data_IF_793528115518
#
_entry.id   IF_793528115518
#
_cell.length_a   1.000
_cell.length_b   1.000
_cell.length_c   1.000
_cell.angle_alpha   90.00
_cell.angle_beta   90.00
_cell.angle_gamma   90.00
#
_symmetry.space_group_name_H-M   'P 1'
#
loop_
_entity.id
_entity.type
_entity.pdbx_description
1 polymer ?
#
# COMPACT_ATOMS: atom_id res chain seq x y z
N UNK A 1 7.93 41.57 1.87
CA UNK A 1 9.65 41.32 1.80
C UNK A 1 8.99 39.47 1.50
N UNK A 2 8.98 39.30 0.49
CA UNK A 2 9.06 37.84 0.28
C UNK A 2 10.28 36.92 0.38
N UNK A 3 10.04 36.07 1.09
CA UNK A 3 11.32 35.49 2.43
C UNK A 3 11.23 34.45 1.34
N UNK A 4 12.96 34.52 0.87
CA UNK A 4 13.35 33.57 -0.71
C UNK A 4 13.20 32.05 0.43
N UNK A 5 12.31 30.87 -0.19
CA UNK A 5 12.13 29.80 0.90
C UNK A 5 13.78 29.56 -0.29
N UNK A 6 14.59 28.94 0.83
CA UNK A 6 15.66 28.72 0.38
C UNK A 6 15.64 27.00 -0.68
N UNK A 7 15.69 27.08 -1.88
CA UNK A 7 15.06 25.68 -2.34
C UNK A 7 16.07 24.73 -2.11
N UNK A 8 15.40 23.25 -0.92
CA UNK A 8 16.85 22.42 -0.72
C UNK A 8 17.12 21.65 -2.10
N UNK A 9 18.61 21.66 -1.85
CA UNK A 9 18.77 20.47 -2.85
C UNK A 9 18.07 19.15 -2.87
N UNK A 10 17.85 18.60 -4.42
CA UNK A 10 17.39 17.47 -4.58
C UNK A 10 17.96 16.41 -3.87
N UNK A 11 18.88 16.05 -3.26
CA UNK A 11 20.01 15.29 -2.87
C UNK A 11 19.92 14.96 -1.42
N UNK A 12 19.29 16.74 -0.86
CA UNK A 12 19.46 16.80 0.66
C UNK A 12 18.04 16.11 1.04
N UNK A 13 16.73 16.16 0.14
CA UNK A 13 15.61 15.12 0.57
C UNK A 13 16.08 13.61 0.42
N UNK A 14 17.37 12.92 0.13
CA UNK A 14 17.50 11.81 0.07
C UNK A 14 18.29 11.48 1.27
N UNK A 15 18.69 12.50 2.03
CA UNK A 15 19.80 12.10 3.30
C UNK A 15 19.17 11.11 4.02
N UNK A 16 18.23 10.76 4.84
CA UNK A 16 17.66 9.76 5.27
C UNK A 16 17.63 8.40 4.76
N UNK A 17 17.39 8.28 3.33
CA UNK A 17 17.43 7.18 2.46
C UNK A 17 19.26 6.85 2.63
N UNK A 18 20.27 7.85 2.33
CA UNK A 18 21.70 7.33 2.44
C UNK A 18 22.52 7.36 3.46
N UNK A 19 21.58 7.72 4.99
CA UNK A 19 22.17 7.22 5.95
C UNK A 19 21.69 5.93 6.49
N UNK A 20 19.96 5.60 6.47
CA UNK A 20 20.13 3.91 6.76
C UNK A 20 20.23 3.35 5.30
N UNK A 21 20.49 3.39 4.68
CA UNK A 21 21.33 2.48 3.39
C UNK A 21 22.68 2.52 3.54
N UNK A 22 23.44 3.08 4.37
CA UNK A 22 24.84 2.83 4.71
C UNK A 22 25.03 2.26 5.93
N UNK A 23 23.80 2.63 6.65
CA UNK A 23 23.64 1.64 7.95
C UNK A 23 23.41 0.27 7.68
N UNK A 24 22.78 -0.18 6.78
CA UNK A 24 21.90 -1.63 6.05
C UNK A 24 23.30 -1.90 5.51
N UNK A 25 24.07 -1.40 4.96
CA UNK A 25 25.13 -1.95 4.07
C UNK A 25 26.37 -2.48 5.17
N UNK A 26 26.64 -1.70 6.17
CA UNK A 26 27.59 -1.76 7.10
C UNK A 26 26.87 -3.53 8.04
N UNK A 27 25.77 -3.28 8.79
CA UNK A 27 25.08 -4.32 8.77
C UNK A 27 24.81 -5.80 8.10
N UNK A 28 24.91 -5.84 7.17
CA UNK A 28 25.04 -6.87 6.11
C UNK A 28 26.19 -7.65 5.85
N UNK A 29 27.30 -6.47 6.08
CA UNK A 29 28.77 -7.01 5.48
C UNK A 29 29.34 -7.67 6.63
N UNK A 30 28.52 -7.08 7.91
CA UNK A 30 28.84 -7.99 9.23
C UNK A 30 28.42 -8.97 9.51
N UNK A 31 27.28 -9.25 8.92
CA UNK A 31 25.97 -10.50 9.29
C UNK A 31 26.35 -11.58 8.57
N UNK A 32 26.66 -11.33 7.13
CA UNK A 32 26.25 -12.34 5.70
C UNK A 32 27.63 -12.10 5.11
N UNK A 33 28.71 -11.15 5.08
CA UNK A 33 29.58 -10.40 3.97
C UNK A 33 29.16 -9.97 3.00
N UNK A 34 30.30 -9.71 1.81
CA UNK A 34 29.68 -8.87 0.71
C UNK A 34 28.93 -9.73 -0.52
N UNK A 35 28.35 -11.39 0.13
CA UNK A 35 27.04 -11.63 -0.31
C UNK A 35 25.96 -11.02 0.14
N UNK A 36 26.14 -10.59 1.67
CA UNK A 36 24.66 -10.32 1.85
C UNK A 36 24.27 -8.35 1.15
N UNK A 37 25.81 -7.95 1.10
CA UNK A 37 25.82 -6.46 0.95
C UNK A 37 25.18 -6.31 -0.75
N UNK A 38 25.81 -7.11 -1.34
CA UNK A 38 25.11 -7.75 -3.02
C UNK A 38 23.38 -7.68 -2.94
N UNK A 39 23.27 -8.92 -2.13
CA UNK A 39 21.33 -9.08 -2.04
C UNK A 39 21.14 -8.15 -1.54
N UNK A 40 21.14 -7.25 -0.18
CA UNK A 40 20.55 -6.02 0.45
C UNK A 40 20.74 -5.36 -0.69
N UNK A 41 21.41 -4.60 -1.72
CA UNK A 41 21.56 -3.34 -2.41
C UNK A 41 20.84 -4.07 -3.85
N UNK A 42 20.35 -5.19 -3.96
CA UNK A 42 19.64 -5.77 -5.00
C UNK A 42 17.92 -5.21 -4.56
N UNK A 43 18.16 -5.92 -3.70
CA UNK A 43 16.49 -5.63 -2.85
C UNK A 43 16.23 -4.14 -2.68
N UNK A 44 17.19 -3.17 -2.71
CA UNK A 44 17.00 -1.61 -2.61
C UNK A 44 16.53 -1.47 -3.89
N UNK A 45 17.20 -1.98 -4.58
CA UNK A 45 17.14 -1.27 -5.95
C UNK A 45 15.66 -2.02 -6.72
N UNK A 46 15.59 -3.42 -6.28
CA UNK A 46 13.96 -3.88 -6.47
C UNK A 46 12.92 -2.96 -6.43
N UNK A 47 12.87 -2.64 -4.90
CA UNK A 47 11.55 -2.18 -4.04
C UNK A 47 11.55 -0.77 -4.37
N UNK A 48 12.96 0.15 -5.09
CA UNK A 48 12.61 1.33 -5.69
C UNK A 48 12.05 0.98 -7.08
N UNK A 49 12.20 0.45 -7.79
CA UNK A 49 11.82 0.02 -9.32
C UNK A 49 10.47 -0.43 -9.03
N UNK A 50 9.79 -1.35 -8.06
CA UNK A 50 8.41 -1.92 -8.10
C UNK A 50 7.50 -0.90 -7.29
N UNK A 51 8.01 0.34 -6.57
CA UNK A 51 7.10 0.92 -5.72
C UNK A 51 7.42 2.46 -6.20
N UNK A 52 7.55 2.82 -7.24
CA UNK A 52 8.16 3.92 -7.95
C UNK A 52 6.44 4.81 -8.00
N UNK A 53 5.54 3.48 -8.78
CA UNK A 53 3.85 4.24 -8.51
C UNK A 53 3.56 4.45 -7.72
N UNK A 54 3.60 3.50 -6.32
CA UNK A 54 3.20 4.14 -5.28
C UNK A 54 3.98 5.25 -4.38
N UNK A 55 5.28 5.73 -4.66
CA UNK A 55 5.51 6.70 -4.40
C UNK A 55 4.61 8.13 -5.07
N UNK A 56 3.80 7.85 -6.48
CA UNK A 56 3.13 8.78 -6.99
C UNK A 56 2.04 9.01 -6.15
N UNK A 57 0.90 7.48 -5.96
CA UNK A 57 -0.40 7.72 -5.08
C UNK A 57 -0.38 8.31 -3.95
N UNK A 58 0.96 7.66 -2.90
CA UNK A 58 0.84 8.71 -1.94
C UNK A 58 1.24 9.65 -1.78
N UNK A 59 1.93 10.95 -3.07
CA UNK A 59 2.50 11.75 -3.24
C UNK A 59 0.96 12.81 -2.80
N UNK A 60 -0.30 12.33 -4.06
CA UNK A 60 -1.12 12.65 -4.37
C UNK A 60 -2.22 12.91 -3.43
N UNK A 61 -1.98 11.63 -2.17
CA UNK A 61 -2.85 11.44 -1.29
C UNK A 61 -2.35 12.38 -0.67
N UNK A 62 -0.72 12.41 0.26
CA UNK A 62 0.20 13.42 0.87
C UNK A 62 -0.41 14.55 0.63
N UNK A 63 -0.72 14.97 -0.78
CA UNK A 63 -0.57 16.64 -0.97
C UNK A 63 -1.97 17.20 -0.41
N UNK A 64 -3.15 16.67 -0.19
CA UNK A 64 -4.15 16.94 0.47
C UNK A 64 -4.47 16.40 1.67
N UNK A 65 -3.71 15.94 2.55
CA UNK A 65 -3.13 15.50 3.71
C UNK A 65 -3.20 16.89 4.56
N UNK A 66 -3.99 17.20 5.72
CA UNK A 66 -3.27 18.07 7.22
C UNK A 66 -1.75 18.11 7.09
N UNK A 67 -0.99 19.07 7.27
CA UNK A 67 0.34 19.05 7.99
C UNK A 67 0.52 18.40 8.99
N UNK A 68 0.07 18.49 10.36
CA UNK A 68 0.50 17.34 11.28
C UNK A 68 0.11 15.84 10.64
N UNK A 69 -0.94 15.49 9.88
CA UNK A 69 -0.81 13.96 9.75
C UNK A 69 0.43 13.62 8.43
N UNK A 70 0.94 14.68 7.24
CA UNK A 70 1.75 15.01 6.41
C UNK A 70 3.29 14.39 7.40
N UNK A 71 3.40 15.15 8.20
CA UNK A 71 4.62 15.06 9.31
C UNK A 71 4.59 13.30 9.48
N UNK A 72 3.21 13.23 10.51
CA UNK A 72 3.34 11.56 10.87
C UNK A 72 3.24 10.45 10.07
N UNK A 73 2.88 10.68 8.92
CA UNK A 73 2.74 9.79 7.93
C UNK A 73 4.68 9.75 7.41
N UNK A 74 5.72 10.64 7.45
CA UNK A 74 6.74 10.80 7.10
C UNK A 74 7.30 10.39 8.41
N UNK A 75 7.26 10.15 9.36
CA UNK A 75 7.61 9.76 10.97
C UNK A 75 6.92 8.15 11.26
N UNK A 76 5.91 8.06 11.81
CA UNK A 76 5.43 6.98 11.65
C UNK A 76 4.96 5.91 10.46
N UNK A 77 4.75 6.49 9.80
CA UNK A 77 4.48 5.89 8.40
C UNK A 77 5.68 4.76 7.76
N UNK A 78 6.70 5.79 8.05
CA UNK A 78 8.33 5.02 7.64
C UNK A 78 8.39 4.12 8.70
N UNK A 79 7.96 4.14 10.26
CA UNK A 79 8.46 2.90 11.12
C UNK A 79 7.35 1.78 10.70
N UNK A 80 5.76 2.03 10.05
CA UNK A 80 5.13 0.87 9.46
C UNK A 80 5.41 0.43 8.32
N UNK A 81 6.16 1.16 7.52
CA UNK A 81 6.45 0.78 6.32
C UNK A 81 7.81 -0.01 5.95
N UNK A 82 8.78 -0.06 6.78
CA UNK A 82 9.85 -0.59 7.11
C UNK A 82 10.04 -1.62 8.02
N UNK A 83 9.56 -1.49 9.46
CA UNK A 83 9.02 -2.59 9.99
C UNK A 83 7.51 -3.53 9.79
N UNK A 84 6.67 -2.61 10.17
CA UNK A 84 5.17 -3.29 9.98
C UNK A 84 5.07 -3.96 8.80
N UNK A 85 5.73 -3.42 7.45
CA UNK A 85 4.92 -4.32 5.96
C UNK A 85 6.01 -4.84 5.88
N UNK A 86 7.18 -4.76 5.71
CA UNK A 86 8.30 -5.94 5.36
C UNK A 86 8.80 -6.98 6.47
N UNK A 87 8.57 -6.82 7.87
CA UNK A 87 9.13 -7.60 8.79
C UNK A 87 7.30 -8.20 9.60
N UNK A 88 6.84 -7.32 10.02
CA UNK A 88 5.78 -8.10 11.43
C UNK A 88 4.75 -8.33 10.10
N UNK A 89 4.52 -8.09 8.91
CA UNK A 89 3.15 -8.52 8.29
C UNK A 89 3.51 -9.69 7.52
N UNK A 90 4.77 -10.19 6.65
CA UNK A 90 4.50 -11.82 6.50
C UNK A 90 4.52 -12.66 7.80
N UNK A 91 5.16 -12.02 8.96
CA UNK A 91 5.18 -13.00 10.18
C UNK A 91 3.48 -13.57 11.01
N UNK A 92 3.22 -12.14 10.38
CA UNK A 92 1.13 -12.10 10.82
C UNK A 92 0.23 -13.03 9.49
N UNK A 93 1.26 -13.49 8.58
CA UNK A 93 0.56 -14.22 7.41
C UNK A 93 1.03 -15.56 7.83
N UNK A 94 2.03 -15.69 8.04
CA UNK A 94 2.50 -17.26 9.06
C UNK A 94 1.76 -17.55 9.80
N UNK A 95 1.19 -16.64 10.78
CA UNK A 95 0.68 -17.18 12.01
C UNK A 95 -0.75 -16.79 11.76
N UNK A 96 -1.55 -16.57 10.84
CA UNK A 96 -3.08 -16.58 10.21
C UNK A 96 -2.86 -17.69 9.86
N UNK A 97 -1.82 -18.64 9.17
CA UNK A 97 -2.19 -19.35 8.07
C UNK A 97 -1.66 -20.96 8.50
N UNK A 98 -1.16 -20.80 9.55
CA UNK A 98 -0.41 -22.11 10.17
C UNK A 98 -1.13 -21.99 11.47
N UNK A 99 -1.09 -22.98 12.28
CA UNK A 99 -1.16 -23.29 13.57
C UNK A 99 -0.18 -22.52 14.37
N UNK A 100 1.16 -21.95 14.45
CA UNK A 100 1.99 -21.66 15.18
C UNK A 100 1.31 -20.32 15.79
N UNK A 101 1.95 -20.04 16.76
CA UNK A 101 1.89 -19.04 17.88
C UNK A 101 2.94 -17.49 17.08
N UNK A 102 2.10 -16.12 17.57
CA UNK A 102 2.93 -15.35 16.07
C UNK A 102 4.46 -15.59 16.90
N UNK A 103 5.03 -16.08 18.37
CA UNK A 103 6.35 -16.32 18.36
C UNK A 103 6.97 -17.05 17.86
N UNK A 104 6.48 -18.39 17.58
CA UNK A 104 6.80 -19.25 16.89
C UNK A 104 7.09 -18.91 15.01
N UNK A 105 5.79 -18.41 15.15
CA UNK A 105 6.23 -17.88 13.28
C UNK A 105 7.63 -17.02 13.55
N UNK A 106 7.49 -16.02 14.52
CA UNK A 106 8.50 -15.24 14.34
C UNK A 106 10.29 -16.01 14.25
N UNK A 107 9.93 -16.92 15.21
CA UNK A 107 11.39 -17.98 15.24
C UNK A 107 11.42 -18.61 13.94
N UNK A 108 10.33 -18.79 13.34
CA UNK A 108 10.41 -19.73 12.04
C UNK A 108 11.53 -18.59 11.38
N UNK A 109 10.75 -17.73 10.64
CA UNK A 109 11.56 -16.47 10.02
C UNK A 109 13.21 -16.29 10.20
N UNK A 110 13.43 -16.41 11.47
CA UNK A 110 14.92 -16.14 11.69
C UNK A 110 15.64 -17.47 11.65
N UNK A 111 15.49 -18.40 12.38
CA UNK A 111 16.28 -19.63 12.64
C UNK A 111 15.84 -21.13 11.22
N UNK A 112 14.86 -20.52 10.60
CA UNK A 112 14.45 -21.84 9.39
C UNK A 112 14.25 -20.93 8.35
N UNK A 113 14.68 -19.97 7.64
CA UNK A 113 14.24 -19.13 6.38
C UNK A 113 13.60 -20.04 5.67
N UNK A 114 14.30 -21.45 5.03
CA UNK A 114 14.14 -21.68 4.03
C UNK A 114 12.49 -22.90 4.10
N UNK A 115 12.12 -23.08 5.17
CA UNK A 115 10.88 -23.40 6.11
C UNK A 115 9.89 -22.26 5.76
N UNK A 116 10.43 -21.24 6.38
CA UNK A 116 9.68 -19.84 6.55
C UNK A 116 9.25 -19.58 5.11
N UNK A 117 10.12 -19.20 4.18
CA UNK A 117 9.95 -19.12 2.67
C UNK A 117 8.51 -19.68 2.08
N UNK A 118 8.22 -21.56 2.26
CA UNK A 118 7.39 -22.38 1.88
C UNK A 118 6.49 -21.74 2.26
N UNK A 119 6.24 -21.60 3.46
CA UNK A 119 4.86 -21.13 4.12
C UNK A 119 4.26 -19.73 3.83
N UNK A 120 5.04 -18.97 3.15
CA UNK A 120 4.92 -17.66 3.15
C UNK A 120 4.24 -17.85 1.52
N UNK A 121 5.11 -18.74 1.19
CA UNK A 121 4.93 -19.07 -0.89
C UNK A 121 3.34 -19.61 -0.95
N UNK A 122 2.69 -20.73 -0.08
CA UNK A 122 1.65 -21.28 0.25
C UNK A 122 0.82 -20.47 0.65
N UNK A 123 1.21 -19.62 1.27
CA UNK A 123 -0.18 -18.22 1.79
C UNK A 123 -0.15 -17.53 0.20
N UNK A 124 0.31 -17.24 -0.61
CA UNK A 124 0.32 -16.25 -1.38
C UNK A 124 -1.16 -16.06 -2.05
N UNK A 125 -1.68 -17.08 -2.28
CA UNK A 125 -3.17 -17.03 -2.86
C UNK A 125 -3.82 -15.98 -2.15
N UNK A 126 -4.17 -15.98 -0.79
CA UNK A 126 -4.38 -15.60 0.11
C UNK A 126 -4.20 -13.90 0.39
N UNK A 127 -3.25 -13.86 0.46
CA UNK A 127 -2.30 -12.11 -0.26
C UNK A 127 -3.33 -11.35 -1.45
N UNK A 128 -2.69 -12.65 -2.39
CA UNK A 128 -3.58 -12.45 -3.54
C UNK A 128 -5.19 -12.03 -3.73
N UNK A 129 -5.81 -12.70 -3.00
CA UNK A 129 -7.03 -12.53 -3.47
C UNK A 129 -7.35 -11.35 -2.64
N UNK A 130 -6.84 -11.05 -1.02
CA UNK A 130 -7.29 -9.73 -0.01
C UNK A 130 -6.90 -8.59 -1.20
N UNK A 131 -5.64 -8.32 -1.67
CA UNK A 131 -4.93 -7.32 -1.99
C UNK A 131 -5.82 -6.99 -3.38
N UNK A 132 -5.54 -7.76 -4.19
CA UNK A 132 -6.28 -7.80 -5.39
C UNK A 132 -7.34 -7.03 -5.19
N UNK A 133 -8.97 -7.64 -4.73
CA UNK A 133 -9.93 -6.84 -4.34
C UNK A 133 -9.95 -5.92 -3.70
N UNK A 134 -9.12 -5.60 -2.94
CA UNK A 134 -9.04 -4.31 -2.08
C UNK A 134 -8.78 -3.46 -3.35
N UNK A 135 -7.49 -3.50 -3.96
CA UNK A 135 -7.15 -2.48 -4.54
C UNK A 135 -8.32 -2.06 -5.83
N UNK A 136 -8.71 -3.28 -6.71
CA UNK A 136 -9.50 -3.10 -7.21
C UNK A 136 -10.95 -2.30 -6.84
N UNK A 137 -11.27 -2.19 -5.53
CA UNK A 137 -12.09 -1.63 -5.38
C UNK A 137 -11.54 0.07 -5.26
N UNK A 138 -10.17 0.55 -4.77
CA UNK A 138 -9.89 1.56 -4.63
C UNK A 138 -9.90 2.24 -6.47
N UNK A 139 -9.78 1.50 -7.31
CA UNK A 139 -9.39 1.27 -8.38
C UNK A 139 -11.07 2.22 -9.52
N UNK A 140 -11.95 1.03 -8.90
CA UNK A 140 -13.29 1.42 -9.42
C UNK A 140 -14.01 2.67 -8.53
N UNK A 141 -13.69 2.87 -7.35
CA UNK A 141 -13.84 4.18 -6.52
C UNK A 141 -12.96 5.74 -7.58
N UNK A 142 -12.08 5.32 -7.88
CA UNK A 142 -11.42 6.64 -8.76
C UNK A 142 -11.91 6.27 -10.43
N UNK A 143 -12.60 5.14 -10.80
CA UNK A 143 -12.83 4.56 -12.34
C UNK A 143 -14.22 5.29 -12.26
N UNK A 144 -15.34 5.26 -11.51
CA UNK A 144 -16.93 5.82 -11.22
C UNK A 144 -16.63 7.40 -10.79
N UNK A 145 -15.60 7.78 -10.24
CA UNK A 145 -15.98 9.26 -10.04
C UNK A 145 -16.69 10.26 -11.06
N UNK A 146 -17.68 11.09 -10.81
CA UNK A 146 -18.29 11.57 -11.30
C UNK A 146 -17.59 13.13 -11.40
N UNK A 147 -16.72 13.75 -10.42
CA UNK A 147 -16.16 14.64 -10.34
C UNK A 147 -14.93 15.03 -10.87
N UNK A 148 -14.34 14.15 -11.72
CA UNK A 148 -13.47 14.32 -12.44
C UNK A 148 -13.41 14.79 -13.83
N UNK A 149 -12.67 16.09 -13.92
CA UNK A 149 -12.20 17.14 -14.77
C UNK A 149 -11.29 16.75 -15.85
N UNK A 150 -10.66 15.59 -15.58
CA UNK A 150 -9.81 15.29 -16.95
C UNK A 150 -10.09 13.57 -17.10
N UNK A 151 -9.58 13.56 -18.26
CA UNK A 151 -9.72 11.71 -18.41
C UNK A 151 -8.80 11.41 -19.52
N UNK A 152 -7.88 10.53 -18.95
CA UNK A 152 -6.94 10.35 -20.00
C UNK A 152 -7.18 8.89 -20.78
N UNK A 153 -7.75 8.17 -20.41
CA UNK A 153 -8.44 7.24 -21.45
C UNK A 153 -10.21 7.59 -21.61
N UNK A 154 -10.57 8.49 -21.92
CA UNK A 154 -11.76 9.19 -22.47
C UNK A 154 -12.73 8.68 -22.81
N UNK A 155 -12.86 6.99 -23.53
CA UNK A 155 -13.57 6.17 -23.49
C UNK A 155 -14.20 5.65 -22.42
N UNK A 156 -13.02 4.55 -21.94
CA UNK A 156 -13.33 4.11 -20.66
C UNK A 156 -14.01 4.73 -19.49
N UNK A 157 -13.32 6.43 -19.19
CA UNK A 157 -13.25 6.87 -17.91
C UNK A 157 -14.97 7.89 -17.88
N UNK A 158 -15.32 8.10 -19.28
CA UNK A 158 -16.53 8.77 -19.73
C UNK A 158 -17.66 8.11 -20.00
N UNK A 159 -17.86 6.48 -19.95
CA UNK A 159 -18.88 5.90 -19.67
C UNK A 159 -18.45 5.64 -18.49
N UNK A 160 -17.39 5.25 -17.31
CA UNK A 160 -17.70 4.74 -16.66
C UNK A 160 -18.55 5.53 -15.34
N UNK A 161 -18.01 7.04 -15.85
CA UNK A 161 -18.34 8.44 -14.73
C UNK A 161 -20.03 8.66 -15.51
N UNK A 162 -20.58 8.28 -15.99
CA UNK A 162 -21.91 8.48 -16.31
C UNK A 162 -22.72 6.90 -15.56
N UNK A 163 -22.03 6.23 -15.27
CA UNK A 163 -22.94 4.71 -14.75
C UNK A 163 -22.18 5.34 -12.91
N UNK A 164 -21.90 6.18 -12.70
CA UNK A 164 -21.93 6.54 -11.22
C UNK A 164 -22.81 6.91 -10.49
N UNK A 165 -24.00 7.27 -11.36
CA UNK A 165 -25.67 7.69 -10.95
C UNK A 165 -26.22 6.18 -10.59
N UNK A 166 -25.14 5.18 -11.01
CA UNK A 166 -25.97 3.83 -10.15
C UNK A 166 -25.30 3.67 -9.08
N UNK A 167 -25.88 4.08 -7.70
CA UNK A 167 -25.17 3.45 -6.77
C UNK A 167 -24.67 2.53 -6.24
N UNK A 168 -24.18 2.31 -5.87
CA UNK A 168 -23.12 1.13 -5.13
C UNK A 168 -22.48 0.04 -6.26
N UNK A 169 -22.80 0.84 -7.60
CA UNK A 169 -22.34 -0.39 -9.07
C UNK A 169 -20.66 -0.89 -8.15
N UNK A 170 -19.33 -0.22 -8.03
CA UNK A 170 -18.42 -0.88 -7.43
C UNK A 170 -18.51 -1.80 -6.72
N UNK A 171 -19.35 -1.57 -5.84
CA UNK A 171 -19.86 -2.99 -4.94
C UNK A 171 -20.10 -4.21 -5.42
N UNK A 172 -21.09 -4.13 -6.37
CA UNK A 172 -21.74 -4.69 -6.85
C UNK A 172 -20.54 -5.57 -8.06
N UNK A 173 -19.66 -5.03 -8.65
CA UNK A 173 -18.42 -5.46 -9.54
C UNK A 173 -17.27 -6.26 -8.85
N UNK A 174 -17.33 -5.57 -7.36
CA UNK A 174 -16.63 -6.45 -6.59
C UNK A 174 -17.07 -7.93 -5.92
N UNK A 175 -18.24 -7.99 -5.85
CA UNK A 175 -19.18 -8.98 -5.38
C UNK A 175 -19.24 -10.43 -6.91
N UNK A 176 -19.13 -9.18 -7.90
CA UNK A 176 -19.28 -10.22 -8.82
C UNK A 176 -18.01 -10.76 -9.04
N UNK A 177 -17.09 -10.02 -9.08
CA UNK A 177 -15.79 -9.96 -8.91
C UNK A 177 -15.61 -11.82 -8.14
N UNK A 178 -15.71 -11.71 -6.97
CA UNK A 178 -15.53 -12.85 -5.62
C UNK A 178 -16.07 -13.58 -6.48
N UNK A 179 -17.42 -13.79 -6.75
CA UNK A 179 -18.69 -14.82 -7.30
C UNK A 179 -18.08 -15.70 -8.54
N UNK A 180 -17.51 -15.04 -9.17
CA UNK A 180 -16.86 -15.23 -10.31
C UNK A 180 -15.25 -16.59 -10.18
N UNK A 181 -14.78 -15.86 -9.16
CA UNK A 181 -13.73 -16.38 -8.50
C UNK A 181 -14.08 -17.40 -8.18
N UNK A 182 -15.02 -17.44 -7.32
CA UNK A 182 -15.28 -18.44 -6.08
C UNK A 182 -15.77 -19.66 -6.94
N UNK A 183 -16.45 -19.45 -8.06
CA UNK A 183 -16.70 -20.76 -8.93
C UNK A 183 -15.49 -21.14 -9.74
N UNK A 184 -14.99 -20.10 -10.23
CA UNK A 184 -13.92 -20.81 -11.22
C UNK A 184 -12.07 -20.57 -10.46
N UNK A 185 -12.55 -20.61 -8.98
CA UNK A 185 -11.64 -20.79 -8.40
C UNK A 185 -10.43 -22.69 -8.40
N UNK A 186 -9.47 -22.62 -8.34
CA UNK A 186 -8.73 -23.84 -8.31
C UNK A 186 -9.13 -24.49 -7.27
N UNK A 187 -9.35 -25.73 -7.18
CA UNK A 187 -8.94 -26.74 -5.88
C UNK A 187 -7.98 -27.21 -5.60
N UNK A 188 -6.73 -26.79 -6.69
CA UNK A 188 -5.53 -27.36 -6.46
C UNK A 188 -4.74 -26.35 -6.96
N UNK A 189 -3.42 -26.23 -5.77
CA UNK A 189 -2.06 -25.20 -6.58
C UNK A 189 -1.35 -26.04 -6.27
N UNK A 190 -0.12 -26.04 -7.51
CA UNK A 190 0.70 -26.49 -7.55
C UNK A 190 2.20 -25.43 -6.43
N UNK A 191 2.98 -25.80 -5.74
CA UNK A 191 3.65 -25.50 -4.84
C UNK A 191 5.26 -26.64 -4.46
N UNK A 192 5.97 -26.09 -5.58
CA UNK A 192 7.28 -26.91 -5.30
C UNK A 192 6.74 -28.40 -5.73
N UNK A 193 5.99 -28.27 -6.81
CA UNK A 193 5.35 -29.90 -7.85
C UNK A 193 4.91 -30.70 -6.60
N UNK A 194 4.14 -30.22 -5.21
CA UNK A 194 3.38 -30.68 -4.24
C UNK A 194 2.08 -29.91 -4.77
N UNK A 195 1.62 -31.20 -4.84
CA UNK A 195 -0.33 -30.67 -5.22
C UNK A 195 -0.76 -30.71 -3.53
N UNK A 196 -1.10 -28.82 -3.32
CA UNK A 196 -1.67 -28.71 -2.43
C UNK A 196 -3.57 -28.52 -2.32
N UNK A 197 -4.34 -29.00 -2.11
CA UNK A 197 -5.81 -28.96 -1.79
C UNK A 197 -6.01 -27.84 -1.41
N UNK A 198 -6.88 -26.91 -2.05
CA UNK A 198 -7.25 -25.30 -1.58
C UNK A 198 -8.96 -25.47 -1.02
N UNK A 199 -9.27 -25.46 0.01
CA UNK A 199 -10.61 -24.84 0.09
C UNK A 199 -11.23 -23.49 -0.66
N UNK A 200 -12.11 -23.60 -1.54
CA UNK A 200 -12.42 -22.14 -1.81
C UNK A 200 -13.03 -20.95 -0.52
N UNK A 201 -12.85 -21.38 0.23
CA UNK A 201 -12.95 -20.48 1.49
C UNK A 201 -11.69 -19.70 1.75
N UNK A 202 -10.36 -20.27 1.01
CA UNK A 202 -9.38 -19.94 1.05
C UNK A 202 -9.02 -18.68 0.06
N UNK A 203 -10.25 -18.48 -0.55
CA UNK A 203 -9.87 -17.62 -1.73
C UNK A 203 -10.87 -16.07 -1.17
N UNK A 204 -12.01 -16.85 -1.44
CA UNK A 204 -13.38 -16.05 -0.67
C UNK A 204 -13.62 -15.31 -0.01
N UNK A 205 -12.53 -15.80 1.16
CA UNK A 205 -12.76 -15.10 2.84
C UNK A 205 -11.92 -13.63 2.66
N UNK A 206 -10.69 -14.03 2.21
CA UNK A 206 -9.88 -13.03 1.98
C UNK A 206 -10.31 -11.88 0.94
N UNK A 207 -11.05 -12.10 -0.31
CA UNK A 207 -11.68 -11.33 -0.82
C UNK A 207 -12.43 -10.32 0.10
N UNK A 208 -13.54 -10.84 0.53
CA UNK A 208 -14.91 -9.97 1.52
C UNK A 208 -14.50 -9.42 2.39
N UNK A 209 -12.87 -9.69 3.32
CA UNK A 209 -12.49 -9.68 4.09
C UNK A 209 -11.23 -7.86 3.72
N UNK A 210 -11.18 -7.87 2.06
CA UNK A 210 -10.61 -6.77 1.34
C UNK A 210 -11.72 -5.97 1.17
N UNK A 211 -12.89 -6.42 0.52
CA UNK A 211 -14.07 -5.37 0.54
C UNK A 211 -14.63 -4.51 1.78
N UNK A 212 -14.58 -5.47 2.84
CA UNK A 212 -15.20 -5.07 3.89
C UNK A 212 -14.32 -3.92 4.72
N UNK A 213 -13.09 -4.23 4.42
CA UNK A 213 -11.74 -3.42 4.69
C UNK A 213 -12.06 -1.96 4.32
N UNK A 214 -12.15 -1.65 2.98
CA UNK A 214 -12.24 -0.57 2.19
C UNK A 214 -13.21 0.05 2.32
N UNK A 215 -14.63 -0.91 2.69
CA UNK A 215 -16.18 -0.28 3.06
C UNK A 215 -15.84 0.72 4.29
N UNK A 216 -15.09 -0.08 5.16
CA UNK A 216 -14.85 0.10 6.85
C UNK A 216 -13.85 1.84 6.50
N UNK A 217 -12.90 1.77 5.73
CA UNK A 217 -12.19 2.69 5.85
C UNK A 217 -12.99 3.95 4.93
N UNK A 218 -13.82 3.79 4.20
CA UNK A 218 -14.96 4.36 3.33
C UNK A 218 -15.69 5.43 4.48
N UNK A 219 -16.12 4.50 5.33
CA UNK A 219 -17.57 4.80 6.22
C UNK A 219 -16.73 5.81 7.45
N UNK A 220 -15.84 5.05 8.04
CA UNK A 220 -14.52 6.07 8.76
C UNK A 220 -14.28 7.34 8.13
N UNK A 221 -13.83 7.44 6.68
CA UNK A 221 -13.55 8.70 5.97
C UNK A 221 -15.40 9.41 5.96
N UNK A 222 -16.22 9.27 5.74
CA UNK A 222 -17.25 9.79 5.86
C UNK A 222 -17.53 10.08 7.28
N UNK A 223 -17.88 9.64 8.34
CA UNK A 223 -17.91 9.98 9.68
C UNK A 223 -17.28 11.16 9.61
N UNK A 224 -15.90 10.96 9.60
CA UNK A 224 -15.06 11.99 9.68
C UNK A 224 -14.84 13.42 9.04
N UNK A 225 -15.40 13.58 7.73
CA UNK A 225 -15.96 14.32 6.83
C UNK A 225 -17.08 15.10 7.09
N UNK A 226 -18.25 14.09 7.58
CA UNK A 226 -19.60 14.58 7.86
C UNK A 226 -20.21 15.30 9.05
N UNK A 227 -19.25 15.89 10.03
CA UNK A 227 -19.05 15.91 11.09
C UNK A 227 -19.13 17.32 11.12
N UNK A 228 -19.52 18.36 10.08
CA UNK A 228 -19.15 19.63 9.54
C UNK A 228 -20.29 20.45 9.14
N UNK A 229 -21.57 19.69 8.75
CA UNK A 229 -22.41 20.84 7.77
C UNK A 229 -23.69 21.17 8.73
N UNK A 230 -23.99 21.17 10.29
CA UNK A 230 -24.77 21.90 10.68
C UNK A 230 -24.33 22.98 12.02
N UNK A 231 -24.69 23.99 11.57
CA UNK A 231 -24.38 25.17 12.54
C UNK A 231 -25.43 25.92 12.22
N UNK A 232 -26.26 26.33 13.42
CA UNK A 232 -26.85 27.66 13.77
C UNK A 232 -26.10 28.73 14.42
N UNK A 233 -26.02 29.84 13.11
CA UNK A 233 -25.48 31.03 13.49
C UNK A 233 -26.22 31.14 14.74
N UNK A 234 -25.45 32.06 16.15
CA UNK A 234 -25.55 32.95 16.66
C UNK A 234 -23.94 33.04 17.84
N UNK A 235 -23.69 34.55 18.07
CA UNK A 235 -22.22 34.86 18.79
C UNK A 235 -21.26 34.84 18.25
N UNK A 236 -20.41 36.55 17.96
CA UNK A 236 -18.91 35.98 17.11
C UNK A 236 -17.90 36.34 18.08
N UNK A 237 -17.14 36.04 19.20
CA UNK A 237 -15.99 36.11 20.01
C UNK A 237 -16.34 34.90 20.65
N UNK A 238 -16.82 34.02 21.03
CA UNK A 238 -16.60 32.94 21.25
C UNK A 238 -16.29 31.71 20.63
N UNK A 239 -17.04 31.96 18.70
CA UNK A 239 -16.77 31.40 18.36
C UNK A 239 -15.51 30.84 17.73
N UNK A 240 -15.33 32.18 17.14
CA UNK A 240 -13.31 31.69 16.57
C UNK A 240 -12.65 30.78 17.28
N UNK A 241 -12.05 31.08 18.70
CA UNK A 241 -11.55 29.54 19.48
C UNK A 241 -12.49 28.47 19.63
N UNK A 242 -13.28 28.40 19.21
CA UNK A 242 -14.26 27.18 18.80
C UNK A 242 -14.37 26.49 17.90
N UNK A 243 -14.43 27.44 17.08
CA UNK A 243 -14.70 27.47 15.04
C UNK A 243 -12.98 26.78 14.61
N UNK A 244 -11.67 27.43 15.54
CA UNK A 244 -10.58 26.98 15.51
C UNK A 244 -10.54 25.28 15.98
N UNK A 245 -10.69 24.97 17.22
CA UNK A 245 -10.24 23.63 17.98
C UNK A 245 -11.39 22.99 17.32
N UNK A 246 -12.76 23.42 16.72
CA UNK A 246 -13.40 22.50 16.05
C UNK A 246 -12.75 22.32 14.73
N UNK A 247 -12.54 23.20 13.44
CA UNK A 247 -11.45 23.19 12.42
C UNK A 247 -10.38 22.06 12.27
N UNK A 248 -9.67 22.21 13.69
CA UNK A 248 -8.15 21.99 13.50
C UNK A 248 -8.45 20.20 14.51
N UNK A 249 -9.63 19.78 15.39
CA UNK A 249 -10.41 18.63 15.56
C UNK A 249 -10.35 17.52 14.40
N UNK A 250 -11.24 18.39 13.12
CA UNK A 250 -12.10 17.45 12.06
C UNK A 250 -10.52 17.39 11.25
N UNK A 251 -9.80 18.62 10.61
CA UNK A 251 -8.58 18.05 9.96
C UNK A 251 -7.88 17.21 10.83
N UNK A 252 -7.48 17.28 12.04
CA UNK A 252 -6.99 15.78 12.72
C UNK A 252 -7.41 14.61 12.42
N UNK A 253 -9.12 14.69 12.46
CA UNK A 253 -9.73 13.28 12.24
C UNK A 253 -9.85 12.66 10.69
N UNK A 254 -9.81 13.85 9.59
CA UNK A 254 -9.98 13.31 8.33
C UNK A 254 -8.24 12.90 7.81
N UNK A 255 -7.32 13.47 8.65
CA UNK A 255 -6.25 13.20 8.53
C UNK A 255 -5.37 11.73 8.77
N UNK A 256 -6.16 11.53 9.83
CA UNK A 256 -6.56 10.32 10.07
C UNK A 256 -6.63 8.64 10.05
N UNK A 257 -8.19 9.00 9.18
CA UNK A 257 -8.67 7.91 7.79
C UNK A 257 -7.56 8.33 6.63
N UNK A 258 -7.49 9.53 6.09
CA UNK A 258 -6.48 9.18 5.13
C UNK A 258 -4.33 8.57 5.44
N UNK A 259 -4.31 8.74 6.82
CA UNK A 259 -3.46 8.11 6.92
C UNK A 259 -3.30 6.63 7.02
N UNK A 260 -4.91 6.40 7.57
CA UNK A 260 -4.64 4.85 7.44
C UNK A 260 -4.85 4.16 5.93
N UNK A 261 -5.56 4.58 4.82
CA UNK A 261 -5.80 4.59 4.06
C UNK A 261 -4.13 4.48 2.87
N UNK A 262 -3.69 5.53 3.45
CA UNK A 262 -2.29 5.21 3.00
C UNK A 262 -1.36 4.35 3.17
N UNK A 263 -1.33 3.62 4.55
CA UNK A 263 -0.92 2.43 4.77
C UNK A 263 -1.04 1.33 4.69
N UNK A 264 -2.37 1.03 4.21
CA UNK A 264 -2.98 -0.16 3.64
C UNK A 264 -2.53 -0.21 2.58
N UNK A 265 -2.71 0.85 1.70
CA UNK A 265 -2.23 1.30 0.04
C UNK A 265 -1.18 0.27 -0.07
N UNK A 266 0.20 1.19 0.76
CA UNK A 266 1.57 0.61 0.95
C UNK A 266 1.71 -0.66 1.31
N UNK A 267 0.79 -1.32 2.37
CA UNK A 267 1.15 -2.57 2.38
C UNK A 267 0.88 -3.27 1.50
N UNK A 268 -0.50 -2.82 0.26
CA UNK A 268 -0.54 -3.85 -0.57
C UNK A 268 0.11 -4.10 -1.66
N UNK A 269 0.54 -2.80 -2.05
CA UNK A 269 1.37 -3.24 -3.21
C UNK A 269 3.01 -3.43 -2.73
N UNK A 270 3.64 -3.33 -1.04
CA UNK A 270 4.71 -3.67 -1.04
C UNK A 270 4.29 -5.33 -0.79
N UNK A 271 3.76 -6.06 -0.68
CA UNK A 271 3.50 -7.14 -0.47
C UNK A 271 4.74 -8.24 -1.94
N UNK A 272 4.28 -8.22 -3.18
CA UNK A 272 5.12 -8.44 -4.06
C UNK A 272 6.49 -8.42 -4.21
N UNK A 273 6.52 -6.61 -3.33
CA UNK A 273 8.04 -6.94 -2.97
C UNK A 273 8.87 -7.75 -2.47
N UNK A 274 8.09 -7.98 -1.13
CA UNK A 274 8.24 -9.36 0.00
C UNK A 274 8.67 -10.41 -0.39
N UNK A 275 7.46 -10.86 -1.67
CA UNK A 275 7.35 -12.20 -1.90
C UNK A 275 8.85 -12.41 -2.78
N UNK A 276 9.15 -11.35 -3.96
CA UNK A 276 9.89 -11.90 -4.88
C UNK A 276 11.15 -11.31 -4.27
N UNK A 277 11.54 -11.01 -2.98
CA UNK A 277 12.91 -10.54 -2.01
C UNK A 277 13.09 -12.36 -1.81
N UNK A 278 12.49 -13.36 -1.48
CA UNK A 278 12.80 -14.61 -1.41
C UNK A 278 13.63 -15.11 -2.49
N UNK A 279 12.85 -14.53 -3.90
CA UNK A 279 14.02 -14.96 -5.10
C UNK A 279 15.64 -14.68 -4.76
N UNK A 280 15.66 -13.67 -3.99
CA UNK A 280 16.93 -12.66 -4.05
C UNK A 280 17.84 -13.54 -2.73
N UNK A 281 17.35 -13.18 -1.74
CA UNK A 281 17.83 -13.88 -0.33
C UNK A 281 16.86 -14.33 1.05
N UNK A 282 17.03 -15.54 1.31
CA UNK A 282 15.74 -15.97 1.92
C UNK A 282 16.16 -15.67 3.56
N UNK A 283 17.35 -15.13 3.47
CA UNK A 283 17.58 -13.97 5.14
C UNK A 283 16.54 -13.22 5.48
N UNK A 284 15.51 -13.04 6.27
CA UNK A 284 14.59 -11.72 6.74
C UNK A 284 15.16 -10.89 7.34
N UNK A 285 16.64 -10.66 8.25
CA UNK A 285 17.24 -9.94 8.32
C UNK A 285 17.53 -8.67 7.11
N UNK A 286 18.48 -9.59 5.99
CA UNK A 286 18.72 -8.67 4.31
C UNK A 286 17.61 -8.45 3.90
N UNK A 287 16.49 -9.14 3.60
CA UNK A 287 15.13 -8.77 3.13
C UNK A 287 14.11 -7.27 3.59
N UNK A 288 14.70 -7.68 5.08
CA UNK A 288 14.42 -6.20 5.57
C UNK A 288 15.21 -5.03 5.75
N UNK A 289 16.53 -5.23 5.50
CA UNK A 289 17.62 -4.21 5.35
C UNK A 289 17.45 -3.43 3.87
N UNK A 290 17.16 -4.24 2.98
CA UNK A 290 17.05 -3.91 1.96
C UNK A 290 15.91 -3.67 1.43
N UNK A 291 14.95 -4.33 1.18
CA UNK A 291 13.61 -3.55 0.73
C UNK A 291 13.28 -2.16 1.89
N UNK A 292 13.92 -2.19 3.29
CA UNK A 292 13.56 -0.82 4.07
C UNK A 292 14.13 0.01 3.56
N UNK A 293 15.20 -0.33 2.88
CA UNK A 293 16.25 0.75 2.53
C UNK A 293 15.44 1.68 1.13
N UNK A 294 14.90 0.82 0.28
CA UNK A 294 14.35 1.06 -0.69
C UNK A 294 12.91 2.05 -0.70
N UNK A 295 12.59 1.36 0.60
CA UNK A 295 10.83 2.22 0.67
C UNK A 295 11.76 3.37 1.79
N UNK A 296 12.86 3.68 2.12
CA UNK A 296 12.99 4.69 2.49
C UNK A 296 13.28 5.78 1.18
N UNK A 297 13.85 5.53 0.14
CA UNK A 297 14.22 5.99 -1.24
C UNK A 297 12.89 6.54 -2.02
N UNK A 298 11.87 5.40 -2.03
CA UNK A 298 10.52 5.60 -2.29
C UNK A 298 9.80 7.08 -1.49
N UNK A 299 10.07 7.02 0.15
CA UNK A 299 9.51 7.79 0.33
C UNK A 299 10.09 9.39 0.52
N UNK A 300 11.31 9.12 0.47
CA UNK A 300 11.77 10.31 0.14
C UNK A 300 11.44 11.05 -1.44
N UNK A 301 11.39 10.45 -2.20
CA UNK A 301 10.70 10.65 -3.53
C UNK A 301 9.15 11.12 -3.54
N UNK A 302 8.14 10.73 -2.67
CA UNK A 302 7.39 11.06 -2.18
C UNK A 302 7.34 12.41 -1.52
N UNK A 303 7.63 12.87 -1.07
CA UNK A 303 8.55 14.05 -0.24
C UNK A 303 8.90 15.04 -1.07
N UNK A 304 10.08 14.77 -2.35
CA UNK A 304 10.50 15.61 -3.12
C UNK A 304 9.21 16.16 -4.43
N UNK A 305 8.06 14.81 -4.70
CA UNK A 305 7.70 15.13 -5.63
C UNK A 305 6.35 16.25 -4.79
N UNK A 306 6.07 15.81 -3.71
CA UNK A 306 4.75 17.05 -2.69
C UNK A 306 5.12 18.38 -2.73
N UNK A 307 6.95 18.73 -2.32
CA UNK A 307 7.32 19.40 -2.41
C UNK A 307 7.54 20.11 -3.40
N UNK A 308 7.45 19.49 -4.39
CA UNK A 308 8.33 20.35 -5.62
C UNK A 308 6.90 20.27 -6.39
N UNK A 309 5.81 20.34 -6.48
CA UNK A 309 4.22 20.38 -6.43
C UNK A 309 4.11 19.78 -8.08
N UNK A 310 5.23 18.28 -7.59
CA UNK A 310 4.93 17.70 -9.05
C UNK A 310 4.02 16.93 -9.40
N UNK A 311 3.13 16.56 -8.34
CA UNK A 311 1.81 16.15 -8.65
C UNK A 311 0.73 17.27 -9.23
N UNK A 312 0.83 18.66 -8.85
CA UNK A 312 -0.06 19.47 -9.72
C UNK A 312 0.43 20.07 -11.15
N UNK A 313 1.87 19.34 -11.33
CA UNK A 313 1.89 19.87 -12.77
C UNK A 313 1.99 19.46 -13.82
N UNK A 314 1.60 17.90 -13.62
CA UNK A 314 1.15 16.99 -14.56
C UNK A 314 -0.16 16.55 -14.29
N UNK A 315 -0.62 16.59 -15.63
CA UNK A 315 -2.39 16.46 -15.38
C UNK A 315 -3.09 15.38 -15.78
N UNK A 316 -1.99 14.27 -16.13
CA UNK A 316 -2.32 12.42 -16.26
C UNK A 316 -1.99 12.12 -15.01
N UNK A 317 -1.19 12.58 -14.24
CA UNK A 317 0.00 11.60 -13.22
C UNK A 317 -1.24 10.68 -12.67
N UNK A 318 -2.56 11.55 -11.73
CA UNK A 318 -3.42 11.01 -11.32
C UNK A 318 -3.68 9.72 -11.84
N UNK A 319 -4.11 9.82 -12.93
CA UNK A 319 -4.95 8.79 -13.98
C UNK A 319 -3.76 7.82 -13.60
N UNK A 320 -2.76 7.96 -14.78
CA UNK A 320 -1.75 7.00 -14.85
C UNK A 320 -1.03 5.95 -13.29
N UNK A 321 -1.20 6.79 -12.38
CA UNK A 321 -1.15 6.37 -10.88
C UNK A 321 -2.54 5.32 -10.93
N UNK A 322 -3.56 5.76 -10.88
CA UNK A 322 -4.78 5.17 -10.92
C UNK A 322 -4.47 3.83 -11.63
N UNK A 323 -4.50 3.84 -12.90
CA UNK A 323 -4.49 2.85 -13.85
C UNK A 323 -3.56 1.63 -13.75
N UNK A 324 -2.33 2.16 -13.01
CA UNK A 324 -1.31 0.94 -12.53
C UNK A 324 -2.33 0.41 -11.17
N UNK A 325 -2.86 1.06 -10.45
CA UNK A 325 -3.76 0.26 -8.93
C UNK A 325 -4.07 -0.55 -9.86
N UNK A 326 -5.25 -0.03 -10.79
CA UNK A 326 -6.42 -1.31 -11.72
C UNK A 326 -5.70 -2.40 -12.48
N UNK A 327 -4.39 -2.23 -12.77
CA UNK A 327 -3.66 -2.91 -13.73
C UNK A 327 -3.35 -4.21 -12.41
N UNK A 328 -2.70 -3.62 -11.27
CA UNK A 328 -1.78 -4.72 -10.09
C UNK A 328 -2.98 -5.01 -9.61
N UNK A 329 -4.17 -4.98 -9.67
CA UNK A 329 -5.28 -5.26 -8.60
C UNK A 329 -5.55 -6.28 -9.76
N UNK A 330 -5.82 -6.55 -11.09
CA UNK A 330 -5.99 -7.10 -11.84
C UNK A 330 -5.12 -8.53 -12.03
N UNK A 331 -3.68 -8.15 -11.75
CA UNK A 331 -2.88 -8.98 -11.99
C UNK A 331 -2.91 -9.96 -10.78
N UNK A 332 -2.97 -9.27 -9.67
CA UNK A 332 -3.11 -9.96 -8.06
C UNK A 332 -3.79 -10.87 -8.75
N UNK A 333 -5.18 -10.59 -8.79
CA UNK A 333 -6.36 -11.63 -9.15
C UNK A 333 -6.35 -12.46 -10.27
N UNK A 334 -5.32 -12.15 -11.38
CA UNK A 334 -4.97 -13.69 -12.40
C UNK A 334 -4.04 -14.30 -11.44
N UNK A 335 -3.42 -13.88 -11.16
CA UNK A 335 -2.04 -15.00 -9.86
C UNK A 335 -3.02 -15.88 -8.98
N UNK A 336 -3.76 -15.41 -8.57
CA UNK A 336 -4.64 -16.13 -8.02
C UNK A 336 -4.49 -17.86 -8.61
N UNK A 337 -4.69 -17.81 -10.20
CA UNK A 337 -5.29 -18.54 -10.62
C UNK A 337 -3.67 -19.40 -11.69
N UNK A 338 -3.16 -18.33 -11.57
CA UNK A 338 -1.45 -19.11 -11.98
C UNK A 338 -0.33 -18.57 -10.84
N UNK A 339 0.34 -19.84 -10.99
CA UNK A 339 1.40 -19.67 -10.28
C UNK A 339 2.42 -19.19 -11.43
N UNK A 340 2.60 -17.66 -11.63
CA UNK A 340 2.99 -16.86 -12.79
C UNK A 340 4.55 -17.23 -11.79
N UNK A 341 5.84 -17.38 -12.77
CA UNK A 341 7.12 -17.71 -12.22
C UNK A 341 7.54 -16.48 -12.00
N UNK A 342 7.72 -16.10 -10.14
CA UNK A 342 8.60 -14.83 -10.14
C UNK A 342 9.65 -14.33 -10.73
N UNK A 343 9.11 -13.33 -11.55
CA UNK A 343 9.77 -12.79 -12.57
C UNK A 343 9.65 -11.63 -14.05
N UNK A 344 8.36 -11.95 -13.80
CA UNK A 344 7.41 -10.75 -14.99
C UNK A 344 6.52 -9.81 -14.77
#
# INVERSE_FOLDING_TARGET
>A
MVEQIKQKSTLSYFNTFFLFFGVSVVIELFYMGILGVVQGTTLTILELSLSFDNAVINALILANMPPIWRRRFLTWGMLIAVFGVRLVFPILIVFATTDLSFVESFSLAVNNPAEYEKVILASHHIVMAFGGIFLLMIFLSFLFNENKDVHWIAVIEKYASRWSSIGNLKILIAILTVAVIGFYAPSHILIDDVVKNIDKGEIILPMIYGILLYLCIEFLRGILEDDGTKHDSTSMESEREKIEHVVNSKLAKGGFASFIYLELIDMSFSFDGVLGAFAVSQNIVIIMLGLGAGAFAVRNLTILMVDRGTVSEYKYLEHGAMWSVGFLAISMIIQIFMHLPHGL
#
